data_IF_313525335238
#
_entry.id   IF_313525335238
#
_cell.length_a   1.000
_cell.length_b   1.000
_cell.length_c   1.000
_cell.angle_alpha   90.00
_cell.angle_beta   90.00
_cell.angle_gamma   90.00
#
_symmetry.space_group_name_H-M   'P 1'
#
loop_
_entity.id
_entity.type
_entity.pdbx_description
1 polymer ?
#
# COMPACT_ATOMS: atom_id res chain seq x y z
N UNK A 1 21.74 36.46 40.12
CA UNK A 1 22.32 37.35 38.85
C UNK A 1 21.14 36.54 37.76
N UNK A 2 20.07 37.70 37.04
CA UNK A 2 19.59 37.09 35.84
C UNK A 2 20.09 37.02 34.34
N UNK A 3 19.70 36.38 33.70
CA UNK A 3 19.90 37.08 32.16
C UNK A 3 18.51 37.60 31.73
N UNK A 4 18.84 39.00 31.09
CA UNK A 4 18.13 39.79 30.32
C UNK A 4 18.18 38.93 29.34
N UNK A 5 16.71 38.69 28.85
CA UNK A 5 16.86 37.99 27.74
C UNK A 5 15.73 39.11 26.49
N UNK A 6 16.22 39.43 25.19
CA UNK A 6 15.43 39.87 24.45
C UNK A 6 14.75 38.70 23.62
N UNK A 7 13.83 39.53 22.95
CA UNK A 7 12.94 38.30 21.78
C UNK A 7 13.71 38.87 20.71
N UNK A 8 14.44 37.98 20.10
CA UNK A 8 14.90 38.43 18.53
C UNK A 8 14.05 38.42 17.22
N UNK A 9 12.59 37.68 17.38
CA UNK A 9 11.88 37.21 16.35
C UNK A 9 10.50 36.28 16.52
N UNK A 10 9.56 36.40 15.65
CA UNK A 10 8.45 35.29 15.99
C UNK A 10 8.59 34.47 14.79
N UNK A 11 8.66 33.58 14.60
CA UNK A 11 8.51 32.24 13.78
C UNK A 11 6.47 31.95 13.48
N UNK A 12 6.12 32.01 12.58
CA UNK A 12 5.36 31.67 11.64
C UNK A 12 5.10 30.51 10.95
N UNK A 13 4.53 29.79 10.90
CA UNK A 13 4.11 28.37 9.48
C UNK A 13 3.30 29.38 8.88
N UNK A 14 3.77 29.39 7.24
CA UNK A 14 3.06 29.70 6.34
C UNK A 14 1.78 29.22 5.84
N UNK A 15 0.95 30.31 5.98
CA UNK A 15 -0.58 29.70 5.79
C UNK A 15 -0.76 28.24 4.54
N UNK A 16 -1.48 27.46 4.44
CA UNK A 16 -1.34 26.78 3.59
C UNK A 16 -0.07 25.66 3.57
N UNK A 17 0.91 25.83 4.20
CA UNK A 17 2.44 24.41 4.47
C UNK A 17 1.15 23.34 4.75
N UNK A 18 1.93 22.19 3.80
CA UNK A 18 1.33 20.81 4.02
C UNK A 18 1.72 19.89 5.32
N UNK A 19 2.73 20.81 6.00
CA UNK A 19 3.11 20.19 7.04
C UNK A 19 4.22 21.06 8.00
N UNK A 20 3.54 21.23 9.62
CA UNK A 20 3.85 22.29 10.64
C UNK A 20 5.20 21.32 10.96
N UNK A 21 6.71 22.02 11.11
CA UNK A 21 7.59 21.41 12.03
C UNK A 21 8.32 22.53 13.06
N UNK A 22 7.64 23.24 13.21
CA UNK A 22 8.05 24.69 14.06
C UNK A 22 7.10 23.95 15.43
N UNK A 23 7.95 23.62 16.72
CA UNK A 23 7.07 23.42 17.78
C UNK A 23 7.04 24.58 18.44
N UNK A 24 5.39 24.60 19.23
CA UNK A 24 5.14 25.54 19.86
C UNK A 24 5.90 26.16 21.08
N UNK A 25 6.32 27.21 21.27
CA UNK A 25 6.89 27.84 22.17
C UNK A 25 8.05 28.74 21.85
N UNK A 26 9.34 28.91 22.87
CA UNK A 26 10.53 30.05 22.60
C UNK A 26 11.59 28.96 22.49
N UNK A 27 12.17 29.31 21.65
CA UNK A 27 13.32 28.80 20.77
C UNK A 27 14.46 30.00 21.40
N UNK A 28 16.01 29.05 21.68
CA UNK A 28 16.87 30.20 21.79
C UNK A 28 18.11 29.94 20.54
N UNK A 29 18.67 30.72 20.60
CA UNK A 29 19.20 31.25 19.48
C UNK A 29 20.62 30.36 20.15
N UNK A 30 21.35 29.65 19.12
CA UNK A 30 22.58 29.05 19.55
C UNK A 30 23.62 29.85 20.07
N UNK A 31 24.04 31.11 20.38
CA UNK A 31 24.62 31.97 20.98
C UNK A 31 24.39 31.62 22.85
N UNK A 32 22.89 32.00 23.32
CA UNK A 32 22.36 31.25 24.41
C UNK A 32 22.44 30.18 24.77
N UNK A 33 22.62 29.06 23.87
CA UNK A 33 22.48 27.38 23.91
C UNK A 33 23.98 27.28 24.65
N UNK A 34 24.88 27.72 23.90
CA UNK A 34 26.44 27.66 23.98
C UNK A 34 27.07 28.10 25.45
N UNK A 35 26.13 29.51 25.60
CA UNK A 35 26.39 29.93 27.13
C UNK A 35 25.96 28.90 28.13
N UNK A 36 24.72 28.73 28.10
CA UNK A 36 23.89 27.54 29.32
C UNK A 36 24.69 25.98 29.10
N UNK A 37 25.11 26.01 27.56
CA UNK A 37 26.12 24.50 27.92
C UNK A 37 27.39 24.45 28.59
N UNK A 38 28.18 26.13 28.41
CA UNK A 38 29.76 25.91 28.86
C UNK A 38 29.27 26.32 30.18
N UNK A 39 28.20 26.88 30.52
CA UNK A 39 27.74 27.09 32.15
C UNK A 39 27.18 26.54 32.99
N UNK A 40 27.00 25.25 32.82
CA UNK A 40 26.86 24.16 33.19
C UNK A 40 27.48 23.40 33.41
N UNK A 41 28.35 23.09 31.96
CA UNK A 41 29.49 22.25 31.98
C UNK A 41 31.08 22.32 33.03
N UNK A 42 30.89 23.50 33.57
CA UNK A 42 31.55 24.30 34.65
C UNK A 42 30.87 23.82 36.05
N UNK A 43 29.62 23.59 36.11
CA UNK A 43 29.17 23.36 37.50
C UNK A 43 29.58 22.63 38.47
N UNK A 44 29.33 22.72 39.81
CA UNK A 44 30.49 21.75 40.32
C UNK A 44 29.62 20.27 40.48
N UNK A 45 27.61 20.38 40.32
CA UNK A 45 27.47 19.46 40.00
C UNK A 45 27.83 18.52 38.66
N UNK A 46 28.20 18.95 37.69
CA UNK A 46 28.70 18.32 36.34
C UNK A 46 30.16 17.89 36.50
N UNK A 47 31.18 18.68 37.35
CA UNK A 47 32.32 18.38 37.65
C UNK A 47 32.34 17.05 38.73
N UNK A 48 31.60 17.38 39.65
CA UNK A 48 31.42 16.15 40.50
C UNK A 48 31.23 14.86 39.64
N UNK A 49 29.81 15.00 39.23
CA UNK A 49 29.32 13.87 38.50
C UNK A 49 30.24 12.88 37.61
N UNK A 50 31.41 13.72 36.58
CA UNK A 50 32.37 13.54 35.73
C UNK A 50 33.31 12.96 37.03
N UNK A 51 33.67 12.67 37.93
CA UNK A 51 34.64 12.00 38.61
C UNK A 51 34.10 11.04 39.60
N UNK A 52 32.72 11.06 39.14
CA UNK A 52 31.77 9.84 40.39
C UNK A 52 31.18 8.60 39.08
N UNK A 53 31.73 7.32 39.90
CA UNK A 53 30.82 6.39 39.34
C UNK A 53 29.86 6.09 40.07
N UNK A 54 29.03 6.46 40.10
CA UNK A 54 27.95 6.72 40.78
C UNK A 54 27.18 7.86 40.27
N UNK A 55 25.66 7.81 40.31
CA UNK A 55 24.92 9.39 40.45
C UNK A 55 24.94 9.58 41.51
N UNK A 56 25.20 11.17 41.45
CA UNK A 56 25.82 12.11 42.46
C UNK A 56 24.58 12.62 43.00
N UNK A 57 23.08 12.66 42.87
CA UNK A 57 22.20 13.10 42.89
C UNK A 57 20.89 11.89 44.08
N UNK A 58 21.21 11.05 43.11
CA UNK A 58 20.12 9.54 43.61
C UNK A 58 21.14 8.72 44.39
N UNK A 59 22.97 8.70 44.78
CA UNK A 59 23.58 8.48 45.12
C UNK A 59 23.72 6.54 44.76
N UNK A 60 22.94 6.46 43.46
CA UNK A 60 23.15 4.83 43.16
C UNK A 60 24.09 4.37 42.01
N UNK A 61 24.54 3.42 41.94
CA UNK A 61 25.43 2.75 40.63
C UNK A 61 24.85 2.45 39.36
N UNK A 62 25.50 3.21 38.10
CA UNK A 62 25.10 3.67 37.24
C UNK A 62 24.67 2.15 36.77
N UNK A 63 23.71 1.68 35.67
CA UNK A 63 23.67 0.25 35.03
C UNK A 63 24.38 -0.15 34.36
N UNK A 64 25.15 0.74 33.35
CA UNK A 64 25.91 0.45 32.71
C UNK A 64 26.72 2.03 31.65
N UNK A 65 27.48 2.10 31.27
CA UNK A 65 28.76 3.26 31.10
C UNK A 65 27.57 4.43 29.71
N UNK A 66 26.26 3.84 29.54
CA UNK A 66 25.44 4.95 28.36
C UNK A 66 24.00 5.18 29.29
N UNK A 67 24.19 4.53 30.37
CA UNK A 67 23.26 5.09 31.73
C UNK A 67 24.62 6.55 32.00
N UNK A 68 25.44 6.42 32.32
CA UNK A 68 26.37 7.68 33.08
C UNK A 68 26.74 8.37 32.23
N UNK A 69 26.85 8.07 30.68
CA UNK A 69 27.02 9.33 29.61
C UNK A 69 25.92 10.19 29.16
N UNK A 70 24.47 9.32 29.69
CA UNK A 70 22.94 9.92 29.45
C UNK A 70 22.87 11.11 30.54
N UNK A 71 23.56 10.59 31.78
CA UNK A 71 23.02 11.25 32.88
C UNK A 71 23.93 12.57 32.97
N UNK A 72 25.68 12.35 32.56
CA UNK A 72 26.16 13.61 32.00
C UNK A 72 25.56 14.68 31.37
N UNK A 73 25.09 14.09 29.75
CA UNK A 73 24.29 14.73 28.76
C UNK A 73 23.28 15.30 29.38
N UNK A 74 22.34 15.16 30.41
CA UNK A 74 21.60 15.37 31.16
C UNK A 74 21.92 16.60 32.08
N UNK A 75 23.31 16.76 32.93
CA UNK A 75 23.68 18.13 33.80
C UNK A 75 24.41 18.61 32.41
N UNK A 76 24.13 18.95 31.41
CA UNK A 76 24.89 19.38 30.42
C UNK A 76 26.59 19.06 30.08
N UNK A 77 26.69 18.44 31.27
CA UNK A 77 28.30 17.99 31.42
C UNK A 77 29.17 17.54 30.28
N UNK A 78 28.11 16.81 29.38
CA UNK A 78 28.52 16.05 28.09
C UNK A 78 28.11 16.77 27.14
N UNK A 79 28.58 17.08 25.66
CA UNK A 79 28.23 17.51 24.79
C UNK A 79 28.16 16.79 23.49
N UNK A 80 28.54 15.94 23.32
CA UNK A 80 28.48 15.00 22.30
C UNK A 80 27.03 15.10 21.87
N UNK A 81 26.80 14.76 19.74
CA UNK A 81 25.76 15.01 19.59
C UNK A 81 25.29 13.63 19.98
N UNK A 82 23.89 13.58 19.97
CA UNK A 82 23.00 12.51 20.23
C UNK A 82 22.18 12.12 18.44
N UNK A 83 22.24 13.18 17.76
CA UNK A 83 21.38 12.72 15.92
C UNK A 83 21.91 14.32 15.80
N UNK A 84 21.51 13.92 14.06
CA UNK A 84 22.14 15.06 13.24
C UNK A 84 20.47 14.96 12.35
N UNK A 85 19.91 15.56 12.73
CA UNK A 85 18.54 16.25 11.66
C UNK A 85 18.88 16.65 10.52
N UNK A 86 18.89 16.14 8.64
CA UNK A 86 19.22 16.17 7.67
C UNK A 86 17.30 17.20 6.94
N UNK A 87 17.60 17.98 6.53
CA UNK A 87 16.24 18.58 5.91
C UNK A 87 17.04 18.80 4.43
N UNK A 88 17.07 17.73 3.40
CA UNK A 88 17.13 17.99 2.34
C UNK A 88 16.16 18.98 1.46
N UNK A 89 16.30 19.84 0.29
CA UNK A 89 15.91 20.67 -0.19
C UNK A 89 14.35 20.26 -1.28
N UNK A 90 14.75 19.02 -1.63
CA UNK A 90 13.93 18.15 -2.49
C UNK A 90 14.36 16.86 -2.56
N UNK A 91 13.57 15.40 -2.70
CA UNK A 91 13.50 14.41 -3.05
C UNK A 91 14.82 13.88 -3.57
N UNK A 92 15.35 14.54 -4.69
CA UNK A 92 16.61 14.03 -5.48
C UNK A 92 17.92 14.71 -4.99
N UNK A 93 17.59 15.64 -3.76
CA UNK A 93 18.99 16.03 -3.13
C UNK A 93 19.29 14.45 -1.63
N UNK A 94 17.80 14.53 -1.34
CA UNK A 94 17.56 13.07 -0.53
C UNK A 94 18.22 11.47 -0.74
N UNK A 95 18.23 11.54 -1.96
CA UNK A 95 18.21 10.16 -2.55
C UNK A 95 19.97 10.19 -2.64
N UNK A 96 20.27 11.57 -3.10
CA UNK A 96 22.18 11.87 -2.82
C UNK A 96 23.03 11.62 -1.81
N UNK A 97 21.90 12.27 -0.59
CA UNK A 97 22.34 11.87 0.90
C UNK A 97 22.21 10.70 1.20
N UNK A 98 20.98 9.68 1.03
CA UNK A 98 21.41 8.37 1.10
C UNK A 98 22.19 7.79 0.33
N UNK A 99 22.21 7.54 -0.84
CA UNK A 99 23.37 7.06 -1.25
C UNK A 99 24.83 6.89 -0.88
N UNK A 100 25.39 8.19 -0.24
CA UNK A 100 26.54 8.98 0.43
C UNK A 100 26.27 7.94 1.32
N UNK A 101 25.70 8.18 2.60
CA UNK A 101 25.42 7.51 3.85
C UNK A 101 25.76 6.02 3.21
N UNK A 102 25.11 5.39 2.60
CA UNK A 102 25.35 3.70 2.49
C UNK A 102 26.74 3.71 1.98
N UNK A 103 27.35 4.17 0.88
CA UNK A 103 28.70 4.25 0.46
C UNK A 103 29.84 4.42 1.26
N UNK A 104 29.14 5.63 2.41
CA UNK A 104 30.28 5.56 3.69
C UNK A 104 30.21 4.29 4.77
N UNK A 105 29.05 3.55 4.71
CA UNK A 105 28.79 2.23 5.40
C UNK A 105 29.26 1.36 5.15
N UNK A 106 29.97 1.38 3.72
CA UNK A 106 30.47 0.27 3.22
C UNK A 106 31.54 -0.14 3.77
N UNK A 107 31.99 -1.65 4.34
CA UNK A 107 33.09 -1.88 4.86
C UNK A 107 33.55 -1.11 6.17
N UNK A 108 32.51 -0.74 6.70
CA UNK A 108 32.90 -0.18 7.75
C UNK A 108 32.58 -1.70 9.10
N UNK A 109 32.48 -1.72 10.39
CA UNK A 109 31.90 -2.69 11.01
C UNK A 109 30.56 -1.81 12.04
N UNK A 110 30.04 -2.46 12.58
CA UNK A 110 28.31 -2.20 12.95
C UNK A 110 28.41 -0.79 14.20
N UNK A 111 29.65 -0.98 14.44
CA UNK A 111 29.56 0.28 15.53
C UNK A 111 30.05 1.81 14.82
N UNK A 112 30.86 1.62 13.71
CA UNK A 112 31.07 2.56 13.46
C UNK A 112 30.29 3.13 11.90
N UNK A 113 29.44 1.99 11.71
CA UNK A 113 28.20 2.78 10.53
C UNK A 113 27.35 4.17 11.20
N UNK A 114 26.86 4.68 10.24
CA UNK A 114 25.92 5.72 10.68
C UNK A 114 24.82 5.07 10.07
N UNK A 115 23.89 5.43 11.38
CA UNK A 115 21.93 4.80 11.23
C UNK A 115 21.65 6.42 10.86
N UNK A 116 20.63 5.84 10.01
CA UNK A 116 20.03 6.94 9.64
C UNK A 116 17.93 6.48 9.17
N UNK A 117 17.30 7.31 9.66
CA UNK A 117 16.28 6.96 9.22
C UNK A 117 15.47 8.01 8.24
N UNK A 118 14.87 7.67 7.02
CA UNK A 118 14.16 8.51 6.11
C UNK A 118 12.85 8.70 6.68
N UNK A 119 12.43 9.24 7.80
CA UNK A 119 10.74 10.12 7.51
C UNK A 119 10.30 9.71 6.80
N UNK A 120 10.23 10.70 5.25
CA UNK A 120 9.28 10.68 4.17
C UNK A 120 8.94 9.11 3.40
N UNK A 121 10.39 8.85 3.57
CA UNK A 121 9.81 6.95 3.32
C UNK A 121 9.14 5.86 4.23
N UNK A 122 9.52 6.65 5.43
CA UNK A 122 9.15 5.36 5.93
C UNK A 122 7.08 5.48 6.28
N UNK A 123 6.96 6.66 6.37
CA UNK A 123 5.74 7.67 6.09
C UNK A 123 5.04 7.12 4.87
N UNK A 124 5.17 6.47 3.69
CA UNK A 124 5.13 6.34 2.21
C UNK A 124 5.32 5.11 2.12
N UNK A 125 5.73 4.18 2.91
CA UNK A 125 6.11 2.86 3.55
C UNK A 125 4.82 2.10 4.22
N UNK A 126 4.58 3.02 5.14
CA UNK A 126 2.99 2.65 6.08
C UNK A 126 2.06 3.03 5.15
N UNK A 127 2.07 4.18 4.05
CA UNK A 127 0.87 4.31 3.25
C UNK A 127 0.20 3.12 2.26
N UNK A 128 1.86 3.00 2.02
CA UNK A 128 1.23 2.14 0.67
C UNK A 128 1.23 0.54 1.15
N UNK A 129 1.91 0.10 3.14
CA UNK A 129 1.09 -1.30 3.19
C UNK A 129 -0.01 -1.23 3.87
N UNK A 130 -0.43 -0.01 4.06
CA UNK A 130 -2.23 0.04 4.65
C UNK A 130 -2.80 -0.39 3.31
N UNK A 131 -2.65 0.73 1.42
CA UNK A 131 -3.61 0.54 0.75
C UNK A 131 -3.26 -0.31 0.35
N UNK A 132 -2.02 -1.49 0.24
CA UNK A 132 -2.13 -2.54 -0.22
C UNK A 132 -2.86 -3.81 0.32
N UNK A 133 -2.53 -3.51 1.96
CA UNK A 133 -4.06 -4.34 2.62
C UNK A 133 -4.96 -4.19 2.61
N UNK A 134 -5.19 -3.00 2.18
CA UNK A 134 -7.21 -2.68 1.83
C UNK A 134 -7.36 -3.23 0.75
N UNK A 135 -6.53 -3.44 -0.10
CA UNK A 135 -6.58 -3.63 -1.84
C UNK A 135 -6.61 -5.50 -1.97
N UNK A 136 -5.76 -6.08 -0.96
CA UNK A 136 -5.68 -7.54 -1.15
C UNK A 136 -6.94 -8.13 -0.19
N UNK A 137 -7.82 -7.53 0.72
CA UNK A 137 -8.78 -7.80 0.77
C UNK A 137 -10.20 -7.54 -0.12
N UNK A 138 -10.04 -6.30 -0.56
CA UNK A 138 -11.20 -6.06 -1.62
C UNK A 138 -10.58 -6.91 -3.08
N UNK A 139 -9.17 -7.66 -3.42
CA UNK A 139 -9.26 -8.48 -4.51
C UNK A 139 -9.82 -10.54 -3.66
N UNK A 140 -9.47 -10.49 -2.48
CA UNK A 140 -10.30 -11.40 -1.74
C UNK A 140 -11.96 -11.62 -1.87
N UNK A 141 -12.54 -10.69 -1.48
CA UNK A 141 -14.03 -10.13 -1.96
C UNK A 141 -14.43 -10.64 -3.45
N UNK A 142 -13.71 -9.41 -4.46
CA UNK A 142 -13.44 -10.57 -5.89
C UNK A 142 -13.48 -11.53 -6.43
N UNK A 143 -12.51 -12.15 -6.00
CA UNK A 143 -12.33 -13.52 -6.26
C UNK A 143 -13.27 -14.22 -6.03
N UNK A 144 -13.73 -14.02 -4.79
CA UNK A 144 -15.38 -15.10 -4.63
C UNK A 144 -16.35 -14.62 -5.02
N UNK A 145 -16.62 -13.71 -5.37
CA UNK A 145 -17.63 -12.99 -6.07
C UNK A 145 -17.62 -13.83 -7.31
N UNK A 146 -16.86 -13.37 -8.31
CA UNK A 146 -16.24 -14.07 -9.12
C UNK A 146 -16.17 -16.41 -9.15
N UNK A 147 -15.91 -16.41 -8.12
CA UNK A 147 -16.23 -17.99 -7.64
C UNK A 147 -17.44 -18.29 -7.95
N UNK A 148 -18.34 -17.44 -7.29
CA UNK A 148 -19.77 -17.92 -7.18
C UNK A 148 -20.35 -17.56 -8.55
N UNK A 149 -20.00 -16.03 -9.24
CA UNK A 149 -20.79 -16.02 -10.76
C UNK A 149 -20.03 -16.76 -11.72
N UNK A 150 -18.99 -17.84 -11.78
CA UNK A 150 -18.73 -18.81 -12.69
C UNK A 150 -19.73 -20.04 -11.95
N UNK A 151 -19.67 -20.12 -10.77
CA UNK A 151 -20.86 -21.45 -10.35
C UNK A 151 -21.96 -21.25 -11.18
N UNK A 152 -22.83 -19.84 -10.65
CA UNK A 152 -23.82 -19.40 -11.20
C UNK A 152 -24.18 -20.17 -12.53
N UNK A 153 -22.92 -19.21 -13.83
CA UNK A 153 -23.03 -19.89 -14.96
C UNK A 153 -23.33 -20.76 -15.75
N UNK A 154 -22.31 -21.99 -14.98
CA UNK A 154 -22.00 -23.13 -14.99
C UNK A 154 -23.74 -23.84 -15.00
N UNK A 155 -24.48 -23.45 -14.07
CA UNK A 155 -25.81 -24.32 -13.53
C UNK A 155 -26.79 -23.59 -13.98
N UNK A 156 -26.67 -22.85 -14.76
CA UNK A 156 -27.52 -21.41 -16.00
C UNK A 156 -27.48 -22.32 -17.20
N UNK A 157 -26.11 -22.50 -17.55
CA UNK A 157 -25.47 -23.39 -18.97
C UNK A 157 -25.99 -24.68 -19.02
N UNK A 158 -25.94 -25.53 -17.97
CA UNK A 158 -26.51 -26.88 -17.35
C UNK A 158 -28.39 -26.79 -17.93
N UNK A 159 -29.17 -25.90 -16.95
CA UNK A 159 -30.39 -25.73 -17.13
C UNK A 159 -30.88 -25.89 -18.65
N UNK A 160 -29.93 -24.65 -19.14
CA UNK A 160 -30.45 -24.16 -20.92
C UNK A 160 -29.81 -25.51 -21.86
N UNK A 161 -29.14 -26.38 -21.37
CA UNK A 161 -28.97 -27.72 -21.87
C UNK A 161 -29.88 -28.76 -22.21
N UNK A 162 -30.61 -28.55 -20.66
CA UNK A 162 -31.45 -29.82 -20.74
C UNK A 162 -32.98 -29.31 -20.83
N UNK A 163 -33.43 -28.21 -20.92
CA UNK A 163 -34.23 -27.53 -21.65
C UNK A 163 -34.42 -27.70 -22.93
N UNK A 164 -33.43 -27.63 -24.05
CA UNK A 164 -32.95 -27.63 -25.20
C UNK A 164 -33.08 -29.39 -25.60
N UNK A 165 -33.02 -30.45 -24.54
CA UNK A 165 -32.91 -31.58 -25.26
C UNK A 165 -33.47 -32.26 -26.62
N UNK A 166 -34.21 -32.19 -26.65
CA UNK A 166 -35.13 -32.46 -28.10
C UNK A 166 -34.29 -31.88 -29.10
N UNK A 167 -33.73 -30.92 -28.92
CA UNK A 167 -33.62 -30.19 -30.67
C UNK A 167 -32.26 -31.13 -30.51
N UNK A 168 -31.08 -30.89 -29.31
CA UNK A 168 -30.31 -31.85 -29.96
C UNK A 168 -30.10 -33.19 -29.79
N UNK A 169 -30.80 -33.54 -29.55
CA UNK A 169 -31.77 -35.25 -29.93
C UNK A 169 -32.13 -35.07 -31.68
N UNK A 170 -32.50 -34.06 -32.20
CA UNK A 170 -33.17 -33.89 -33.32
C UNK A 170 -31.72 -33.84 -34.45
N UNK A 171 -30.88 -32.69 -34.47
CA UNK A 171 -29.89 -32.42 -35.01
C UNK A 171 -28.63 -33.41 -34.60
N UNK A 172 -28.80 -34.29 -33.25
CA UNK A 172 -27.91 -35.93 -33.60
C UNK A 172 -28.42 -36.63 -34.44
N UNK A 173 -29.38 -36.93 -34.50
CA UNK A 173 -30.21 -37.32 -35.60
C UNK A 173 -30.38 -37.33 -37.00
N UNK A 174 -29.92 -36.44 -37.50
CA UNK A 174 -30.02 -35.64 -39.14
C UNK A 174 -28.30 -35.97 -39.00
N UNK A 175 -27.30 -36.03 -38.09
CA UNK A 175 -25.77 -36.49 -38.07
C UNK A 175 -25.02 -35.73 -37.65
N UNK A 176 -25.40 -35.15 -36.75
CA UNK A 176 -24.42 -33.74 -36.27
C UNK A 176 -23.39 -34.51 -35.34
N UNK A 177 -22.10 -34.75 -35.23
CA UNK A 177 -21.19 -35.31 -34.09
C UNK A 177 -21.47 -34.28 -32.92
N UNK A 178 -20.98 -35.43 -31.88
CA UNK A 178 -20.81 -34.91 -30.60
C UNK A 178 -20.36 -33.76 -30.59
N UNK A 179 -18.93 -33.48 -30.74
CA UNK A 179 -18.10 -32.24 -31.05
C UNK A 179 -18.83 -31.27 -31.77
N UNK A 180 -19.46 -31.30 -32.58
CA UNK A 180 -20.44 -29.59 -33.60
C UNK A 180 -21.36 -29.61 -32.60
N UNK A 181 -21.96 -30.59 -31.48
CA UNK A 181 -23.24 -29.78 -30.43
C UNK A 181 -22.30 -28.99 -29.31
N UNK A 182 -21.25 -29.73 -28.71
CA UNK A 182 -20.61 -28.55 -27.61
C UNK A 182 -19.82 -27.52 -28.67
N UNK A 183 -19.01 -27.54 -29.98
CA UNK A 183 -19.07 -26.23 -30.05
C UNK A 183 -19.98 -25.14 -29.87
N UNK A 184 -21.16 -25.62 -30.56
CA UNK A 184 -22.25 -24.67 -30.26
C UNK A 184 -22.78 -24.13 -29.23
N UNK A 185 -22.43 -24.79 -27.54
CA UNK A 185 -22.44 -24.85 -26.56
C UNK A 185 -21.64 -23.28 -26.22
N UNK A 186 -20.44 -24.00 -26.43
CA UNK A 186 -19.42 -23.32 -26.25
C UNK A 186 -18.58 -21.91 -26.82
N UNK A 187 -19.49 -21.70 -28.02
CA UNK A 187 -19.60 -20.65 -29.02
C UNK A 187 -20.78 -19.26 -28.33
N UNK A 188 -21.60 -19.94 -27.88
CA UNK A 188 -22.65 -19.55 -26.80
C UNK A 188 -22.45 -19.02 -25.58
N UNK A 189 -21.47 -19.69 -24.77
CA UNK A 189 -20.56 -19.15 -23.55
C UNK A 189 -19.90 -18.03 -23.99
N UNK A 190 -18.84 -18.19 -24.78
CA UNK A 190 -17.53 -17.70 -24.97
C UNK A 190 -18.92 -15.92 -25.66
N UNK A 191 -19.63 -15.75 -26.44
CA UNK A 191 -20.65 -14.81 -26.77
C UNK A 191 -20.76 -14.18 -25.50
N UNK A 192 -21.80 -14.81 -24.32
CA UNK A 192 -21.85 -14.11 -23.34
C UNK A 192 -20.74 -13.75 -22.75
N UNK A 193 -19.47 -14.86 -22.18
CA UNK A 193 -18.33 -13.90 -21.86
C UNK A 193 -17.90 -12.23 -22.41
N UNK A 194 -18.15 -12.57 -23.71
CA UNK A 194 -17.61 -11.16 -24.50
C UNK A 194 -18.55 -10.15 -24.26
N UNK A 195 -19.60 -10.56 -23.76
CA UNK A 195 -20.74 -9.29 -23.87
C UNK A 195 -20.81 -9.03 -22.62
N UNK A 196 -20.47 -10.13 -21.37
CA UNK A 196 -20.63 -9.51 -19.93
C UNK A 196 -19.43 -8.85 -19.92
N UNK A 197 -17.77 -8.77 -20.96
CA UNK A 197 -16.93 -8.47 -20.22
C UNK A 197 -16.74 -6.53 -21.21
N UNK A 198 -17.44 -6.58 -22.16
CA UNK A 198 -17.61 -5.42 -22.56
C UNK A 198 -18.32 -4.88 -22.18
N UNK A 199 -19.83 -5.39 -21.28
CA UNK A 199 -20.71 -4.47 -20.59
C UNK A 199 -19.58 -4.35 -19.31
N UNK A 200 -18.82 -4.53 -18.76
CA UNK A 200 -18.43 -4.54 -17.14
C UNK A 200 -17.07 -3.67 -17.37
N UNK A 201 -16.52 -3.62 -18.88
CA UNK A 201 -15.83 -2.61 -18.76
C UNK A 201 -16.58 -1.30 -19.28
N UNK A 202 -17.43 -1.35 -19.82
CA UNK A 202 -18.11 0.09 -19.49
C UNK A 202 -18.54 0.68 -18.82
N UNK A 203 -19.53 -0.33 -18.25
CA UNK A 203 -19.87 0.25 -16.71
C UNK A 203 -18.81 0.60 -15.86
N UNK A 204 -17.63 0.16 -15.58
CA UNK A 204 -16.53 0.68 -14.76
C UNK A 204 -16.05 1.87 -15.27
N UNK A 205 -15.85 2.40 -17.10
CA UNK A 205 -15.37 3.60 -16.91
C UNK A 205 -17.03 4.86 -16.99
N UNK A 206 -17.96 4.11 -17.21
CA UNK A 206 -19.03 5.06 -16.80
C UNK A 206 -19.15 5.59 -15.44
N UNK A 207 -18.40 4.28 -14.02
CA UNK A 207 -18.45 5.00 -12.93
C UNK A 207 -17.43 5.46 -12.31
N UNK A 208 -16.49 5.36 -13.31
CA UNK A 208 -15.38 6.20 -12.76
C UNK A 208 -14.78 7.87 -12.83
N UNK A 209 -16.49 8.78 -13.61
CA UNK A 209 -16.78 10.00 -13.98
C UNK A 209 -17.27 10.16 -12.91
N UNK A 210 -18.13 10.12 -11.88
CA UNK A 210 -18.74 10.35 -10.47
C UNK A 210 -17.64 10.12 -9.60
N UNK A 211 -16.72 8.81 -9.73
CA UNK A 211 -16.17 9.04 -8.51
C UNK A 211 -14.82 9.67 -8.46
N UNK A 212 -14.41 10.03 -9.97
CA UNK A 212 -13.36 11.14 -9.72
C UNK A 212 -13.92 12.68 -9.59
N UNK A 213 -15.02 12.83 -9.55
CA UNK A 213 -15.62 13.84 -9.53
C UNK A 213 -15.76 13.96 -8.13
N UNK A 214 -16.41 13.10 -6.95
CA UNK A 214 -16.03 13.04 -5.94
C UNK A 214 -14.97 13.25 -5.18
N UNK A 215 -13.67 12.80 -5.29
CA UNK A 215 -12.47 12.29 -5.09
C UNK A 215 -11.95 13.89 -5.63
N UNK A 216 -12.01 14.79 -6.10
CA UNK A 216 -11.40 15.85 -6.73
C UNK A 216 -12.26 17.31 -5.67
N UNK A 217 -13.45 17.10 -5.43
CA UNK A 217 -14.22 17.80 -4.39
C UNK A 217 -13.31 17.30 -2.88
N UNK A 218 -13.26 16.01 -2.23
CA UNK A 218 -12.34 15.64 -1.26
C UNK A 218 -11.36 16.14 -1.02
N UNK A 219 -10.06 15.68 -2.19
CA UNK A 219 -8.67 15.69 -2.24
C UNK A 219 -8.05 16.80 -3.06
N UNK A 220 -8.77 17.17 -3.83
CA UNK A 220 -8.43 17.95 -4.94
C UNK A 220 -7.34 17.50 -5.98
N UNK A 221 -7.41 16.04 -5.75
CA UNK A 221 -6.43 15.33 -6.64
C UNK A 221 -6.76 15.31 -7.87
N UNK A 222 -6.88 15.37 -9.20
CA UNK A 222 -6.91 15.20 -10.46
C UNK A 222 -7.53 13.81 -10.56
N UNK A 223 -8.35 12.99 -11.37
CA UNK A 223 -7.92 11.90 -12.72
C UNK A 223 -7.42 10.73 -11.38
N UNK A 224 -7.30 10.51 -10.09
CA UNK A 224 -6.88 9.23 -9.10
C UNK A 224 -7.71 8.11 -9.55
N UNK A 225 -8.91 8.20 -10.01
CA UNK A 225 -9.50 6.70 -10.19
C UNK A 225 -9.00 7.02 -11.90
N UNK A 226 -8.28 5.84 -12.70
CA UNK A 226 -8.02 5.28 -14.28
C UNK A 226 -7.90 3.94 -14.00
N UNK A 227 -8.66 3.33 -15.13
CA UNK A 227 -8.58 2.08 -15.67
C UNK A 227 -7.72 1.99 -16.96
N UNK A 228 -6.39 1.59 -16.70
CA UNK A 228 -5.83 1.58 -18.55
C UNK A 228 -6.47 1.01 -19.08
N UNK A 229 -6.13 1.19 -20.37
CA UNK A 229 -7.37 0.70 -21.47
C UNK A 229 -6.38 -1.05 -21.69
N UNK A 230 -5.34 -1.25 -21.34
CA UNK A 230 -4.48 -2.49 -21.61
C UNK A 230 -4.94 -3.59 -20.11
N UNK A 231 -5.57 -2.92 -19.14
CA UNK A 231 -6.13 -3.63 -18.43
C UNK A 231 -7.73 -4.10 -18.69
N UNK A 232 -7.98 -2.95 -19.34
CA UNK A 232 -9.55 -3.20 -19.80
C UNK A 232 -9.20 -4.19 -20.32
N UNK A 233 -8.73 -4.46 -21.76
CA UNK A 233 -8.59 -5.69 -22.57
C UNK A 233 -8.21 -6.96 -21.94
N UNK A 234 -7.61 -7.00 -20.58
CA UNK A 234 -7.04 -8.27 -20.40
C UNK A 234 -8.54 -8.59 -18.66
N UNK A 235 -9.05 -7.47 -18.62
CA UNK A 235 -10.63 -8.39 -18.43
C UNK A 235 -11.35 -8.64 -19.18
N UNK A 236 -11.64 -8.42 -20.28
CA UNK A 236 -12.53 -8.95 -20.98
C UNK A 236 -12.11 -10.32 -21.72
N UNK A 237 -10.84 -10.60 -21.79
CA UNK A 237 -9.83 -11.80 -22.25
C UNK A 237 -10.33 -12.49 -20.94
N UNK A 238 -10.08 -12.23 -19.71
CA UNK A 238 -10.34 -13.17 -18.45
C UNK A 238 -11.81 -13.54 -18.36
N UNK A 239 -12.85 -12.57 -18.74
CA UNK A 239 -14.00 -12.63 -18.40
C UNK A 239 -14.47 -13.84 -19.25
N UNK A 240 -14.06 -13.84 -20.26
CA UNK A 240 -14.21 -14.69 -21.89
C UNK A 240 -13.72 -16.25 -21.16
N UNK A 241 -12.42 -16.41 -21.09
CA UNK A 241 -11.67 -17.47 -20.31
C UNK A 241 -12.62 -17.78 -19.15
N UNK A 242 -13.08 -17.31 -17.90
CA UNK A 242 -13.65 -17.57 -17.31
C UNK A 242 -15.30 -18.60 -17.15
N UNK A 243 -15.93 -17.18 -18.06
CA UNK A 243 -17.29 -18.42 -18.87
C UNK A 243 -17.02 -19.28 -19.85
N UNK A 244 -16.17 -19.74 -20.55
CA UNK A 244 -15.98 -20.68 -21.37
C UNK A 244 -15.48 -21.81 -20.26
N UNK A 245 -14.19 -21.82 -19.05
CA UNK A 245 -14.66 -22.37 -18.06
C UNK A 245 -15.39 -23.30 -17.65
N UNK A 246 -16.73 -22.64 -17.08
CA UNK A 246 -17.80 -22.83 -16.44
C UNK A 246 -18.62 -23.88 -17.43
N UNK A 247 -18.71 -23.11 -18.82
CA UNK A 247 -19.28 -23.67 -19.88
C UNK A 247 -19.26 -25.23 -20.55
N UNK A 248 -17.82 -25.33 -19.86
CA UNK A 248 -17.00 -26.43 -21.07
C UNK A 248 -17.84 -28.11 -20.04
N UNK A 249 -17.96 -28.07 -18.33
CA UNK A 249 -18.71 -29.03 -18.36
C UNK A 249 -20.26 -29.26 -18.85
N UNK A 250 -20.98 -28.41 -18.67
CA UNK A 250 -22.13 -28.51 -19.04
C UNK A 250 -22.22 -28.95 -20.93
N UNK A 251 -21.32 -28.41 -21.61
CA UNK A 251 -21.44 -28.51 -22.78
C UNK A 251 -20.51 -29.94 -23.01
N UNK A 252 -20.05 -30.80 -22.28
CA UNK A 252 -19.88 -31.76 -22.66
C UNK A 252 -20.72 -33.08 -22.08
N UNK A 253 -21.51 -32.65 -21.25
CA UNK A 253 -22.85 -33.18 -20.91
C UNK A 253 -23.76 -33.79 -22.14
N UNK A 254 -24.19 -31.64 -23.11
CA UNK A 254 -25.00 -32.04 -23.99
C UNK A 254 -23.70 -33.22 -25.09
N UNK A 255 -22.88 -32.79 -25.45
CA UNK A 255 -22.34 -33.44 -26.16
C UNK A 255 -22.85 -35.50 -26.06
N UNK A 256 -22.80 -35.46 -25.27
CA UNK A 256 -22.85 -36.91 -24.60
C UNK A 256 -23.82 -37.81 -24.16
N UNK A 257 -25.19 -37.00 -24.55
CA UNK A 257 -26.59 -37.41 -24.27
C UNK A 257 -26.73 -38.41 -25.55
N UNK A 258 -27.74 -39.13 -25.34
CA UNK A 258 -28.11 -40.25 -26.10
C UNK A 258 -29.22 -39.58 -27.04
N UNK A 259 -29.45 -39.61 -28.32
CA UNK A 259 -30.21 -39.46 -29.26
C UNK A 259 -31.50 -39.70 -29.43
N UNK A 260 -31.56 -41.06 -28.77
CA UNK A 260 -32.08 -42.26 -28.91
C UNK A 260 -33.23 -41.88 -27.30
N UNK A 261 -32.58 -42.43 -26.29
CA UNK A 261 -33.18 -41.34 -25.31
C UNK A 261 -33.99 -39.68 -25.54
N UNK A 262 -33.21 -39.02 -25.72
CA UNK A 262 -33.91 -37.70 -25.95
C UNK A 262 -35.27 -37.50 -26.81
N UNK A 263 -35.04 -38.55 -27.77
CA UNK A 263 -36.42 -38.54 -28.63
C UNK A 263 -37.43 -39.11 -27.65
N UNK A 264 -37.26 -40.37 -27.38
CA UNK A 264 -38.32 -40.88 -26.73
C UNK A 264 -38.80 -40.29 -24.93
N UNK A 265 -38.25 -39.53 -24.67
CA UNK A 265 -38.49 -38.20 -23.32
C UNK A 265 -39.82 -37.47 -23.73
N UNK A 266 -40.62 -38.17 -23.15
CA UNK A 266 -42.66 -37.31 -23.75
C UNK A 266 -42.03 -35.51 -23.65
#
# INVERSE_FOLDING_TARGET
>A
MGLDLTITGILRVKDGAPSNFLSEGIVYPTALTDYIVDNASKSDVAIAQKASDKDIILNTPFANDDAKKARLQSLGANTTPTAINIYPKDFASKDKIKTYLDSYNTGKADENKVIYTDLAETINNMMNSLIKTISYVLIGFAAISLLVSTIMIGIITYISVLERTKEIGILRSVGARKKDIGRVFNAETMIVGCIAGLLGVGLSYLLILPINMVIKGLANIPNLANLNPISAIVLIFGSMVLTLIAGLIPSRMAAKKDPVRALRSE
#
